data_IF_261196015042
#
_entry.id   IF_261196015042
#
_cell.length_a   1.000
_cell.length_b   1.000
_cell.length_c   1.000
_cell.angle_alpha   90.00
_cell.angle_beta   90.00
_cell.angle_gamma   90.00
#
_symmetry.space_group_name_H-M   'P 1'
#
loop_
_entity.id
_entity.type
_entity.pdbx_description
1 polymer ?
#
# COMPACT_ATOMS: atom_id res chain seq x y z
N UNK A 1 -2.55 -20.30 -4.40
CA UNK A 1 -3.00 -19.45 -3.93
C UNK A 1 -3.81 -19.04 -2.65
N UNK A 2 -4.68 -20.00 -2.63
CA UNK A 2 -5.43 -19.58 -1.42
C UNK A 2 -5.04 -20.51 -0.57
N UNK A 3 -3.97 -21.94 -0.90
CA UNK A 3 -3.40 -23.05 0.65
C UNK A 3 -2.37 -21.86 0.90
N UNK A 4 -1.56 -21.29 0.00
CA UNK A 4 -0.10 -20.13 0.59
C UNK A 4 -0.57 -19.59 1.39
N UNK A 5 -1.87 -18.65 0.92
CA UNK A 5 -2.43 -17.47 1.62
C UNK A 5 -2.62 -18.15 3.26
N UNK A 6 -3.65 -19.33 3.02
CA UNK A 6 -4.03 -19.81 4.51
C UNK A 6 -2.85 -19.86 5.65
N UNK A 7 -1.80 -20.68 4.27
CA UNK A 7 -0.80 -21.11 5.29
C UNK A 7 0.07 -19.82 5.86
N UNK A 8 0.19 -18.49 5.23
CA UNK A 8 0.80 -17.95 5.63
C UNK A 8 1.51 -17.41 6.65
N UNK A 9 0.65 -17.30 7.77
CA UNK A 9 0.62 -16.32 9.05
C UNK A 9 0.63 -18.23 9.79
N UNK A 10 0.83 -19.18 9.23
CA UNK A 10 1.40 -20.58 10.35
C UNK A 10 2.58 -20.90 9.64
N UNK A 11 3.37 -20.17 8.95
CA UNK A 11 4.76 -20.08 8.34
C UNK A 11 5.83 -20.12 9.73
N UNK A 12 7.07 -20.47 9.86
CA UNK A 12 8.40 -20.29 10.49
C UNK A 12 7.84 -20.96 11.91
N UNK A 13 9.26 -20.55 12.89
CA UNK A 13 9.02 -21.25 14.08
C UNK A 13 8.07 -20.60 14.76
N UNK A 14 7.92 -19.23 14.61
CA UNK A 14 7.30 -18.23 15.79
C UNK A 14 5.44 -18.45 15.41
N UNK A 15 5.24 -19.04 14.48
CA UNK A 15 3.90 -19.19 13.88
C UNK A 15 2.54 -18.59 15.16
N UNK A 16 2.72 -19.69 16.24
CA UNK A 16 2.14 -19.51 17.35
C UNK A 16 1.60 -18.18 17.68
N UNK A 17 3.30 -18.07 18.41
CA UNK A 17 3.20 -16.86 19.23
C UNK A 17 2.39 -15.61 18.19
N UNK A 18 2.61 -15.56 16.76
CA UNK A 18 1.95 -14.62 16.05
C UNK A 18 0.94 -14.73 16.16
N UNK A 19 0.02 -15.70 15.55
CA UNK A 19 -1.43 -16.03 15.79
C UNK A 19 -1.88 -15.85 17.14
N UNK A 20 -1.59 -16.16 18.08
CA UNK A 20 -1.41 -15.30 19.50
C UNK A 20 -1.98 -14.29 19.61
N UNK A 21 -0.91 -13.60 19.53
CA UNK A 21 -1.10 -11.93 19.85
C UNK A 21 -2.05 -12.20 18.78
N UNK A 22 -2.28 -11.96 17.50
CA UNK A 22 -2.58 -11.39 16.31
C UNK A 22 -4.40 -11.43 16.58
N UNK A 23 -4.69 -13.14 17.17
CA UNK A 23 -5.71 -12.81 17.99
C UNK A 23 -6.21 -12.41 19.26
N UNK A 24 -5.81 -12.11 20.05
CA UNK A 24 -5.82 -11.42 21.18
C UNK A 24 -5.77 -9.58 20.53
N UNK A 25 -4.77 -9.68 20.03
CA UNK A 25 -5.35 -7.50 19.49
C UNK A 25 -6.79 -7.58 18.87
N UNK A 26 -6.85 -8.82 18.00
CA UNK A 26 -8.36 -8.57 17.89
C UNK A 26 -9.57 -9.22 18.23
N UNK A 27 -9.30 -9.84 19.50
CA UNK A 27 -10.20 -9.61 20.74
C UNK A 27 -10.72 -8.91 21.49
N UNK A 28 -9.72 -7.80 21.22
CA UNK A 28 -9.48 -6.37 22.15
C UNK A 28 -9.97 -5.00 20.80
N UNK A 29 -10.46 -5.77 19.65
CA UNK A 29 -10.87 -4.63 18.47
C UNK A 29 -12.32 -4.12 18.57
N UNK A 30 -12.99 -4.06 19.78
CA UNK A 30 -13.93 -3.61 20.11
C UNK A 30 -13.00 -1.65 20.96
N UNK A 31 -11.74 -2.02 21.18
CA UNK A 31 -11.14 -0.87 21.30
C UNK A 31 -10.57 -0.13 19.83
N UNK A 32 -10.96 1.09 20.06
CA UNK A 32 -9.71 1.77 18.98
C UNK A 32 -8.26 1.63 18.35
N UNK A 33 -7.40 1.65 19.70
CA UNK A 33 -6.39 1.39 19.84
C UNK A 33 -5.95 0.01 18.86
N UNK A 34 -6.57 -1.26 19.70
CA UNK A 34 -6.21 -2.36 19.16
C UNK A 34 -6.60 -2.73 17.87
N UNK A 35 -8.19 -2.31 17.67
CA UNK A 35 -8.38 -2.34 16.05
C UNK A 35 -7.47 -1.84 14.71
N UNK A 36 -6.93 -0.41 15.09
CA UNK A 36 -5.71 0.58 14.54
C UNK A 36 -5.26 -0.46 14.31
N UNK A 37 -4.24 -0.79 15.45
CA UNK A 37 -3.09 -2.07 15.61
C UNK A 37 -3.66 -3.21 14.54
N UNK A 38 -4.12 -3.85 14.98
CA UNK A 38 -4.72 -5.00 13.85
C UNK A 38 -4.63 -4.56 12.31
N UNK A 39 -5.43 -3.32 11.58
CA UNK A 39 -5.54 -2.95 10.69
C UNK A 39 -4.40 -2.48 9.70
N UNK A 40 -3.02 -1.56 10.66
CA UNK A 40 -1.73 -1.34 10.16
C UNK A 40 -1.61 -2.81 10.21
N UNK A 41 -1.12 -3.90 10.79
CA UNK A 41 -0.12 -5.44 10.67
C UNK A 41 -1.15 -5.90 9.52
N UNK A 42 -2.37 -5.68 8.70
CA UNK A 42 -2.70 -6.16 7.93
C UNK A 42 -2.13 -4.86 6.77
N UNK A 43 -1.92 -4.32 6.72
CA UNK A 43 -1.22 -3.40 5.86
C UNK A 43 0.30 -3.70 5.95
N UNK A 44 0.82 -3.98 6.88
CA UNK A 44 2.27 -4.63 6.80
C UNK A 44 2.18 -5.84 5.98
N UNK A 45 1.45 -6.84 6.39
CA UNK A 45 1.39 -8.11 5.33
C UNK A 45 1.23 -8.05 4.06
N UNK A 46 0.08 -7.05 3.53
CA UNK A 46 0.01 -6.25 2.27
C UNK A 46 1.43 -5.83 2.02
N UNK A 47 2.12 -4.96 2.33
CA UNK A 47 3.77 -4.39 2.01
C UNK A 47 4.88 -5.49 1.91
N UNK A 48 4.60 -6.73 3.00
CA UNK A 48 5.50 -7.54 2.51
C UNK A 48 5.25 -8.65 0.99
N UNK A 49 3.90 -8.96 0.94
CA UNK A 49 3.82 -9.54 -0.30
C UNK A 49 3.57 -8.50 -1.61
N UNK A 50 3.75 -7.59 -1.28
CA UNK A 50 4.06 -6.11 -2.57
C UNK A 50 5.89 -6.35 -2.67
N UNK A 51 6.80 -6.65 -1.85
CA UNK A 51 7.96 -6.41 -1.93
C UNK A 51 8.47 -7.94 -2.27
N UNK A 52 7.52 -9.43 -2.17
CA UNK A 52 7.68 -10.29 -2.76
C UNK A 52 8.41 -11.28 -1.81
N UNK A 53 8.23 -10.96 -0.09
CA UNK A 53 8.82 -11.26 1.05
C UNK A 53 7.48 -12.40 1.59
N UNK A 54 7.57 -13.02 0.71
CA UNK A 54 6.09 -13.85 1.11
C UNK A 54 6.37 -15.36 1.84
N UNK A 55 7.26 -15.27 2.51
CA UNK A 55 8.00 -16.25 3.13
C UNK A 55 8.43 -16.13 4.82
N UNK A 56 8.09 -14.40 4.89
CA UNK A 56 8.74 -14.27 6.13
C UNK A 56 7.56 -13.32 7.07
N UNK A 57 5.92 -13.83 7.07
CA UNK A 57 5.27 -13.23 7.55
C UNK A 57 5.30 -12.09 8.76
N UNK A 58 5.02 -11.00 9.03
CA UNK A 58 5.09 -10.00 10.00
C UNK A 58 5.59 -10.67 11.72
N UNK A 59 6.58 -10.35 12.36
CA UNK A 59 6.54 -10.71 13.94
C UNK A 59 5.98 -9.38 14.21
N UNK A 60 5.44 -10.04 15.95
CA UNK A 60 4.99 -8.45 16.27
C UNK A 60 6.23 -8.03 17.39
N UNK A 61 7.28 -8.37 17.15
CA UNK A 61 8.38 -8.07 17.89
C UNK A 61 9.41 -7.03 16.85
N UNK A 62 8.97 -7.27 15.92
CA UNK A 62 9.87 -6.58 14.81
C UNK A 62 9.17 -4.96 14.49
N UNK A 63 8.12 -5.27 14.82
CA UNK A 63 7.34 -3.75 13.99
C UNK A 63 7.27 -2.73 15.17
N UNK A 64 7.13 -1.48 14.53
CA UNK A 64 6.47 -0.70 15.48
C UNK A 64 5.40 -0.27 15.80
N UNK A 65 4.36 -0.83 17.03
CA UNK A 65 3.26 -0.93 17.28
C UNK A 65 2.43 0.56 17.22
N UNK A 66 3.28 1.45 17.22
CA UNK A 66 2.79 3.04 17.01
C UNK A 66 2.66 3.28 15.60
N UNK A 67 3.70 3.22 14.85
CA UNK A 67 3.56 3.31 13.18
C UNK A 67 2.49 2.35 12.59
N UNK A 68 2.44 1.26 12.47
CA UNK A 68 0.99 0.30 12.19
C UNK A 68 -0.20 0.70 12.65
N UNK A 69 -0.15 1.00 14.10
CA UNK A 69 -1.02 1.66 14.52
C UNK A 69 -1.71 3.31 13.75
N UNK A 70 -0.79 4.05 13.36
CA UNK A 70 -1.07 5.25 12.75
C UNK A 70 -1.39 4.90 10.93
N UNK A 71 -0.24 3.76 10.89
CA UNK A 71 -1.00 3.59 8.95
C UNK A 71 -2.42 3.01 8.95
N UNK A 72 -2.79 2.08 10.63
CA UNK A 72 -4.38 2.05 10.37
C UNK A 72 -5.29 2.81 10.32
N UNK A 73 -4.75 3.97 11.14
CA UNK A 73 -5.64 5.04 11.00
C UNK A 73 -5.53 5.95 9.89
N UNK A 74 -4.64 5.93 9.08
CA UNK A 74 -4.62 6.32 7.56
C UNK A 74 -5.42 6.09 6.84
N UNK A 75 -5.53 4.31 7.21
CA UNK A 75 -5.99 3.67 5.73
C UNK A 75 -7.44 3.86 6.37
N UNK A 76 -7.87 3.74 7.72
CA UNK A 76 -9.47 3.87 7.79
C UNK A 76 -9.42 5.27 7.14
N UNK A 77 -9.36 6.38 7.27
CA UNK A 77 -9.64 7.49 6.44
C UNK A 77 -9.70 7.22 5.04
N UNK A 78 -8.91 5.96 4.26
CA UNK A 78 -9.62 6.14 2.82
C UNK A 78 -10.64 5.34 2.88
N UNK A 79 -10.81 4.03 3.70
CA UNK A 79 -12.05 3.25 3.54
C UNK A 79 -13.38 4.61 4.10
N UNK A 80 -13.41 5.03 4.68
CA UNK A 80 -14.44 6.09 5.14
C UNK A 80 -14.30 7.18 4.22
N UNK A 81 -13.65 7.60 3.62
CA UNK A 81 -14.02 8.27 2.47
C UNK A 81 -14.90 7.49 0.87
N UNK A 82 -14.60 6.53 1.01
CA UNK A 82 -15.16 5.17 -0.15
C UNK A 82 -16.77 5.32 0.42
N UNK A 83 -16.52 4.96 2.00
CA UNK A 83 -18.12 4.42 2.72
C UNK A 83 -18.94 6.28 2.65
N UNK A 84 -18.32 7.06 2.85
CA UNK A 84 -19.12 8.58 2.49
C UNK A 84 -19.77 8.99 1.23
N UNK A 85 -18.52 8.31 0.06
CA UNK A 85 -19.18 8.10 -1.19
C UNK A 85 -20.69 7.38 -1.66
N UNK A 86 -20.25 6.03 -1.44
CA UNK A 86 -21.83 5.06 -1.57
C UNK A 86 -22.77 5.90 -0.38
N UNK A 87 -22.27 6.09 0.74
CA UNK A 87 -23.70 6.67 1.58
C UNK A 87 -24.26 7.58 0.93
N UNK A 88 -23.44 8.79 0.36
CA UNK A 88 -24.11 9.92 -0.49
C UNK A 88 -24.78 9.40 -1.63
N UNK A 89 -24.11 8.47 -2.32
CA UNK A 89 -25.24 7.84 -3.39
C UNK A 89 -26.42 7.70 -3.15
N UNK A 90 -26.72 6.49 -1.84
CA UNK A 90 -27.76 6.01 -1.49
C UNK A 90 -28.77 7.33 -0.61
N UNK A 91 -28.51 8.49 -0.32
CA UNK A 91 -28.80 9.73 -0.04
C UNK A 91 -30.00 10.04 -0.76
N UNK A 92 -30.06 10.01 -2.00
CA UNK A 92 -31.55 10.32 -3.27
C UNK A 92 -32.48 8.91 -2.68
N UNK A 93 -32.17 7.54 -2.81
CA UNK A 93 -33.19 7.15 -3.00
C UNK A 93 -33.44 6.87 -1.11
N UNK A 94 -32.53 6.96 -0.31
CA UNK A 94 -33.17 7.04 1.15
C UNK A 94 -34.04 8.15 1.61
N UNK A 95 -34.23 9.47 0.63
CA UNK A 95 -34.59 10.46 1.20
C UNK A 95 -36.04 9.91 0.11
N UNK A 96 -36.16 8.95 -0.76
CA UNK A 96 -37.53 8.81 -1.55
C UNK A 96 -38.20 7.72 -0.33
N UNK A 97 -37.51 6.51 0.52
CA UNK A 97 -37.94 5.86 1.50
C UNK A 97 -38.31 7.00 2.22
N UNK A 98 -38.13 8.19 3.24
CA UNK A 98 -38.57 8.84 4.32
C UNK A 98 -39.59 9.62 3.75
N UNK A 99 -39.49 10.34 2.35
CA UNK A 99 -40.75 11.01 2.47
C UNK A 99 -42.01 10.13 1.84
N UNK A 100 -41.88 8.94 1.44
CA UNK A 100 -43.23 7.86 0.98
C UNK A 100 -43.20 7.27 2.69
N UNK A 101 -42.89 6.86 3.95
CA UNK A 101 -43.15 6.63 5.07
C UNK A 101 -44.22 7.79 5.80
N UNK A 102 -43.40 8.78 5.76
CA UNK A 102 -44.03 9.74 5.78
C UNK A 102 -45.06 10.71 5.44
N UNK A 103 -45.33 10.44 4.25
CA UNK A 103 -46.20 10.86 3.32
C UNK A 103 -47.55 9.74 2.86
N UNK A 104 -47.37 8.59 3.78
CA UNK A 104 -48.09 7.43 3.68
C UNK A 104 -48.59 6.87 1.91
N UNK A 105 -47.47 6.98 1.12
CA UNK A 105 -47.21 6.71 -0.04
C UNK A 105 -46.67 5.20 -0.26
N UNK A 106 -46.93 4.49 -0.20
CA UNK A 106 -46.44 2.81 -0.46
C UNK A 106 -45.93 2.59 -1.69
N UNK A 107 -45.96 3.21 -2.82
CA UNK A 107 -45.61 3.45 -3.87
C UNK A 107 -44.11 3.93 -4.49
N UNK A 108 -44.16 5.34 -3.43
CA UNK A 108 -43.09 5.96 -3.24
C UNK A 108 -41.67 5.18 -2.59
N UNK A 109 -42.01 4.30 -1.20
CA UNK A 109 -41.44 3.49 -0.70
C UNK A 109 -40.74 2.53 -1.26
N UNK A 110 -41.81 1.57 -1.98
CA UNK A 110 -41.20 0.41 -2.79
C UNK A 110 -40.36 1.15 -3.85
N UNK A 111 -40.77 1.82 -4.64
CA UNK A 111 -39.80 2.43 -5.09
C UNK A 111 -38.55 3.43 -4.55
N UNK A 112 -38.43 3.69 -3.61
CA UNK A 112 -37.26 4.35 -2.83
C UNK A 112 -36.61 3.03 -2.36
N UNK A 113 -37.33 2.03 -1.85
CA UNK A 113 -36.55 0.65 -1.34
C UNK A 113 -36.06 0.12 -2.30
N UNK A 114 -36.24 -0.26 -3.31
CA UNK A 114 -35.87 -0.98 -4.58
C UNK A 114 -34.47 -0.38 -5.12
N UNK A 115 -35.00 0.38 -5.40
CA UNK A 115 -33.46 1.76 -5.89
C UNK A 115 -32.54 1.73 -4.76
N UNK A 116 -32.80 1.99 -3.73
CA UNK A 116 -31.63 1.88 -2.49
C UNK A 116 -30.88 0.52 -2.85
N UNK A 117 -32.23 -0.48 -2.28
CA UNK A 117 -31.59 -1.88 -2.85
C UNK A 117 -30.33 -1.98 -3.75
N UNK A 118 -31.12 -1.72 -4.72
CA UNK A 118 -30.27 -1.99 -5.86
C UNK A 118 -28.74 -1.16 -6.28
N UNK A 119 -28.79 0.10 -6.11
CA UNK A 119 -27.36 1.29 -5.60
C UNK A 119 -26.77 0.42 -4.61
N UNK A 120 -27.34 -0.04 -3.30
CA UNK A 120 -26.55 -0.41 -2.38
C UNK A 120 -25.63 -2.01 -2.85
N UNK A 121 -26.22 -2.91 -3.53
CA UNK A 121 -26.19 -4.37 -4.18
C UNK A 121 -24.57 -3.92 -5.30
N UNK A 122 -25.29 -2.46 -6.33
CA UNK A 122 -23.94 -2.39 -7.20
C UNK A 122 -22.88 -1.82 -6.43
N UNK A 123 -23.09 -0.77 -5.20
CA UNK A 123 -22.20 0.05 -4.35
C UNK A 123 -21.28 -0.71 -3.62
N UNK A 124 -21.75 -1.75 -3.07
CA UNK A 124 -21.23 -3.19 -2.66
C UNK A 124 -20.27 -3.62 -3.35
N UNK A 125 -20.54 -4.06 -4.42
CA UNK A 125 -20.02 -5.16 -5.74
C UNK A 125 -18.80 -4.05 -6.02
N UNK A 126 -19.05 -2.69 -6.38
CA UNK A 126 -18.00 -1.85 -6.96
C UNK A 126 -17.01 -2.04 -5.84
N UNK A 127 -17.27 -1.72 -4.30
CA UNK A 127 -15.89 -1.56 -3.22
C UNK A 127 -15.34 -2.65 -2.76
N UNK A 128 -16.22 -4.07 -3.25
CA UNK A 128 -15.40 -5.28 -3.19
C UNK A 128 -14.26 -5.17 -3.90
N UNK A 129 -14.09 -4.33 -5.41
CA UNK A 129 -13.28 -4.69 -6.29
C UNK A 129 -12.26 -3.33 -6.21
N UNK A 130 -12.96 -1.93 -5.76
CA UNK A 130 -11.64 -0.55 -5.09
C UNK A 130 -11.23 -0.84 -3.92
N UNK A 131 -11.87 -1.76 -2.82
CA UNK A 131 -11.22 -1.05 -1.68
C UNK A 131 -9.62 -2.11 -1.81
N UNK A 132 -9.81 -3.78 -2.03
CA UNK A 132 -8.20 -3.82 -2.38
C UNK A 132 -7.18 -3.29 -3.32
N UNK A 133 -7.53 -2.89 -4.43
CA UNK A 133 -6.71 -1.90 -5.59
C UNK A 133 -6.53 -0.49 -4.65
N UNK A 134 -7.23 0.31 -3.99
CA UNK A 134 -7.07 1.59 -2.72
C UNK A 134 -6.31 1.06 -2.07
N UNK A 135 -6.42 -0.23 -1.26
CA UNK A 135 -5.60 -0.35 -0.05
C UNK A 135 -4.03 -0.66 -1.07
N UNK A 136 -3.97 -1.35 -1.79
CA UNK A 136 -2.88 -2.09 -2.11
C UNK A 136 -1.88 -0.43 -2.87
N UNK A 137 -2.72 0.30 -3.67
CA UNK A 137 -1.71 1.80 -4.35
C UNK A 137 -1.43 2.26 -2.89
N UNK A 138 -2.53 2.45 -1.95
CA UNK A 138 -2.27 3.58 -0.99
C UNK A 138 -1.16 2.80 -0.05
N UNK A 139 -0.70 1.63 -0.17
CA UNK A 139 0.74 0.32 0.65
C UNK A 139 2.06 1.19 -0.23
N UNK A 140 1.63 0.69 -1.52
CA UNK A 140 2.47 1.57 -2.61
C UNK A 140 3.37 3.04 -2.03
N UNK A 141 2.11 3.56 -2.52
CA UNK A 141 2.76 4.77 -2.55
C UNK A 141 2.92 5.31 -0.91
N UNK A 142 2.71 4.60 0.12
CA UNK A 142 2.37 5.40 1.34
C UNK A 142 1.71 6.76 1.64
N UNK A 143 0.55 6.60 1.28
CA UNK A 143 -0.05 8.19 0.55
C UNK A 143 -1.81 7.79 0.88
N UNK A 144 -2.03 8.78 1.44
CA UNK A 144 -4.17 8.31 1.36
C UNK A 144 -4.71 8.96 0.52
N UNK A 145 -3.75 9.79 -0.71
CA UNK A 145 -4.13 10.43 -1.66
C UNK A 145 -4.61 9.43 -3.07
N UNK A 146 -3.25 8.50 -2.61
CA UNK A 146 -2.94 7.55 -3.66
C UNK A 146 -4.01 6.41 -3.61
N UNK A 147 -4.85 6.31 -2.44
CA UNK A 147 -5.71 5.39 -2.57
C UNK A 147 -7.03 5.66 -3.41
N UNK A 148 -7.20 6.95 -3.89
CA UNK A 148 -7.82 7.23 -4.24
C UNK A 148 -7.65 7.90 -6.11
N UNK A 149 -6.48 6.97 -6.68
CA UNK A 149 -5.48 7.25 -7.49
C UNK A 149 -6.84 6.30 -8.81
N UNK A 150 -7.43 7.50 -9.21
CA UNK A 150 -8.57 6.84 -10.59
C UNK A 150 -8.20 5.93 -11.72
N UNK A 151 -6.72 6.43 -12.01
CA UNK A 151 -6.07 5.54 -13.51
C UNK A 151 -5.68 4.19 -12.50
N UNK A 152 -5.27 4.38 -11.57
CA UNK A 152 -5.08 2.82 -11.25
C UNK A 152 -6.13 2.38 -10.72
N UNK A 153 -7.15 2.48 -10.09
CA UNK A 153 -8.15 1.95 -9.45
C UNK A 153 -8.98 1.59 -10.98
N UNK A 154 -8.82 2.34 -12.13
CA UNK A 154 -9.87 1.81 -13.28
C UNK A 154 -8.65 0.57 -14.20
N UNK A 155 -8.05 1.01 -14.18
CA UNK A 155 -6.61 -0.40 -15.29
C UNK A 155 -6.70 -1.49 -14.27
N UNK A 156 -6.12 -1.32 -13.31
CA UNK A 156 -5.59 -2.06 -12.27
C UNK A 156 -6.92 -3.35 -12.07
N UNK A 157 -8.33 -2.84 -11.12
CA UNK A 157 -9.26 -2.86 -10.71
C UNK A 157 -10.10 -3.61 -11.70
N UNK A 158 -10.12 -3.62 -12.71
CA UNK A 158 -10.76 -3.77 -13.84
C UNK A 158 -10.07 -5.10 -14.80
N UNK A 159 -8.62 -5.52 -14.33
CA UNK A 159 -7.61 -6.66 -14.90
C UNK A 159 -8.42 -7.65 -13.89
N UNK A 160 -8.20 -8.69 -15.20
CA UNK A 160 -8.52 -10.26 -15.23
C UNK A 160 -8.20 -11.06 -13.69
N UNK A 161 -6.76 -10.45 -13.59
CA UNK A 161 -5.70 -10.92 -12.44
C UNK A 161 -6.51 -10.30 -11.72
N UNK A 162 -6.44 -8.73 -11.03
CA UNK A 162 -7.23 -8.63 -9.86
C UNK A 162 -8.54 -9.27 -9.26
N UNK A 163 -9.44 -9.26 -10.65
CA UNK A 163 -10.69 -9.71 -10.36
C UNK A 163 -10.69 -11.07 -9.89
N UNK A 164 -9.95 -11.72 -10.68
CA UNK A 164 -9.43 -13.58 -9.92
C UNK A 164 -9.20 -13.46 -8.13
N UNK A 165 -8.49 -12.41 -8.73
CA UNK A 165 -7.85 -12.41 -6.53
C UNK A 165 -8.47 -12.38 -5.87
N UNK A 166 -9.69 -11.03 -6.58
CA UNK A 166 -10.83 -10.70 -5.37
C UNK A 166 -11.88 -11.84 -5.00
N UNK A 167 -12.28 -12.87 -6.23
CA UNK A 167 -13.21 -13.83 -5.88
C UNK A 167 -12.43 -14.99 -5.41
N UNK A 168 -11.36 -14.98 -5.19
CA UNK A 168 -10.42 -16.15 -4.35
C UNK A 168 -10.28 -15.46 -2.65
N UNK A 169 -10.16 -14.08 -2.76
CA UNK A 169 -10.65 -13.50 -1.51
C UNK A 169 -11.72 -13.96 -0.80
N UNK A 170 -13.10 -14.02 -1.83
CA UNK A 170 -13.95 -13.86 -1.21
C UNK A 170 -14.75 -15.25 -0.54
N UNK A 171 -13.70 -16.28 -1.63
CA UNK A 171 -13.63 -17.77 -1.16
C UNK A 171 -13.36 -18.14 0.08
N UNK A 172 -12.13 -17.55 0.46
CA UNK A 172 -10.98 -17.19 1.49
C UNK A 172 -12.28 -16.55 2.75
N UNK A 173 -12.90 -15.95 2.57
CA UNK A 173 -14.11 -15.32 3.08
C UNK A 173 -14.89 -16.17 3.71
N UNK A 174 -15.47 -16.76 2.78
CA UNK A 174 -16.58 -17.94 3.47
C UNK A 174 -16.16 -19.01 4.00
N UNK A 175 -14.91 -19.84 3.73
CA UNK A 175 -14.26 -20.83 4.69
C UNK A 175 -14.11 -20.21 6.10
N UNK A 176 -13.60 -19.18 5.87
CA UNK A 176 -13.31 -18.37 7.36
C UNK A 176 -14.81 -18.25 8.19
N UNK A 177 -16.11 -18.17 7.42
CA UNK A 177 -17.19 -17.61 7.98
C UNK A 177 -17.55 -18.85 8.53
N UNK A 178 -17.55 -20.12 7.64
CA UNK A 178 -17.97 -21.23 8.01
C UNK A 178 -17.49 -21.81 9.30
N UNK A 179 -16.12 -21.78 9.29
CA UNK A 179 -15.00 -21.87 10.72
C UNK A 179 -15.62 -21.02 11.94
N UNK A 180 -15.79 -20.04 11.62
CA UNK A 180 -16.53 -18.96 12.41
C UNK A 180 -17.65 -19.28 13.16
N UNK A 181 -18.57 -19.86 12.44
CA UNK A 181 -20.02 -20.23 12.71
C UNK A 181 -19.90 -21.63 13.47
N UNK A 182 -19.08 -22.76 12.81
CA UNK A 182 -19.02 -24.04 13.75
C UNK A 182 -18.55 -24.04 14.89
N UNK A 183 -17.29 -22.95 15.38
CA UNK A 183 -16.20 -22.17 16.46
C UNK A 183 -18.02 -21.84 17.40
N UNK A 184 -18.38 -20.92 16.77
CA UNK A 184 -19.47 -19.73 17.65
C UNK A 184 -20.23 -20.51 18.10
N UNK A 185 -20.73 -22.18 17.73
CA UNK A 185 -21.89 -23.08 18.74
C UNK A 185 -21.60 -23.35 20.03
N UNK A 186 -20.14 -23.48 20.25
CA UNK A 186 -20.01 -23.27 21.66
C UNK A 186 -19.03 -21.97 21.89
N UNK A 187 -19.28 -21.80 23.36
CA UNK A 187 -19.07 -20.62 24.29
C UNK A 187 -17.21 -20.60 24.31
N UNK A 188 -16.29 -21.84 24.46
CA UNK A 188 -15.14 -22.12 24.15
C UNK A 188 -14.54 -21.70 22.80
N UNK A 189 -15.20 -22.38 21.53
CA UNK A 189 -15.34 -22.26 20.25
C UNK A 189 -15.38 -20.60 20.40
N UNK A 190 -16.40 -20.08 20.18
CA UNK A 190 -16.27 -18.13 20.50
C UNK A 190 -15.17 -17.59 20.46
N UNK A 191 -14.91 -18.09 21.63
CA UNK A 191 -13.39 -17.61 22.20
C UNK A 191 -11.99 -17.82 20.84
N UNK A 192 -12.23 -18.83 20.48
CA UNK A 192 -11.11 -19.03 19.16
C UNK A 192 -11.16 -18.55 17.83
N UNK A 193 -12.55 -17.68 17.36
CA UNK A 193 -12.93 -16.65 16.70
C UNK A 193 -12.02 -16.19 15.91
N UNK A 194 -11.73 -15.01 17.07
CA UNK A 194 -10.66 -13.83 16.82
C UNK A 194 -9.13 -14.70 15.71
N UNK A 195 -8.61 -15.35 16.32
CA UNK A 195 -7.24 -15.95 15.90
C UNK A 195 -7.65 -16.87 14.88
N UNK A 196 -9.04 -17.55 14.68
CA UNK A 196 -9.25 -17.87 13.03
C UNK A 196 -9.60 -16.64 12.18
N UNK A 197 -10.32 -15.72 12.38
CA UNK A 197 -10.25 -14.19 11.53
C UNK A 197 -8.96 -13.43 11.71
N UNK A 198 -7.92 -13.85 12.33
CA UNK A 198 -6.83 -13.12 12.39
C UNK A 198 -5.78 -13.85 11.20
N UNK A 199 -5.74 -15.29 10.91
CA UNK A 199 -5.16 -15.75 10.04
C UNK A 199 -6.09 -15.61 8.70
N UNK A 200 -7.32 -16.00 8.85
CA UNK A 200 -8.45 -15.74 7.60
C UNK A 200 -8.34 -14.02 7.00
N UNK A 201 -8.08 -12.94 7.56
CA UNK A 201 -8.16 -11.42 7.32
C UNK A 201 -6.54 -11.46 6.68
N UNK A 202 -5.47 -12.27 7.32
CA UNK A 202 -4.37 -11.76 6.69
C UNK A 202 -4.48 -12.63 5.27
N UNK A 203 -4.94 -13.62 5.22
CA UNK A 203 -4.58 -14.81 4.08
C UNK A 203 -5.71 -14.10 2.75
N UNK A 204 -6.76 -13.15 3.64
CA UNK A 204 -7.16 -12.04 2.23
C UNK A 204 -6.56 -10.92 2.11
N UNK A 205 -5.64 -10.04 3.03
CA UNK A 205 -4.84 -9.63 2.42
C UNK A 205 -3.66 -10.30 1.79
N UNK A 206 -3.25 -11.37 2.00
CA UNK A 206 -2.08 -12.10 1.26
C UNK A 206 -2.19 -11.82 -0.23
N UNK A 207 -4.19 -12.23 -0.43
CA UNK A 207 -4.50 -12.42 -1.81
C UNK A 207 -4.35 -11.37 -2.94
N UNK A 208 -5.09 -10.37 -1.73
CA UNK A 208 -5.45 -8.86 -2.77
C UNK A 208 -3.82 -8.35 -2.99
N UNK A 209 -2.89 -8.12 -1.78
CA UNK A 209 -1.46 -7.79 -2.22
C UNK A 209 -0.83 -8.44 -3.53
N UNK A 210 -0.78 -9.64 -3.57
CA UNK A 210 -0.41 -10.75 -4.72
C UNK A 210 -1.18 -10.23 -5.72
N UNK A 211 -2.17 -10.17 -5.54
CA UNK A 211 -3.39 -9.87 -7.40
C UNK A 211 -3.20 -8.50 -7.73
N UNK A 212 -2.65 -7.57 -6.94
CA UNK A 212 -2.50 -6.03 -6.72
C UNK A 212 -1.16 -6.11 -7.32
N UNK A 213 -0.24 -6.78 -7.16
CA UNK A 213 0.92 -6.81 -7.43
C UNK A 213 0.95 -7.21 -9.13
N UNK A 214 0.70 -8.60 -9.28
CA UNK A 214 0.75 -9.26 -10.66
C UNK A 214 -0.08 -7.94 -11.52
N UNK A 215 -1.28 -7.82 -11.15
CA UNK A 215 -2.14 -6.77 -11.85
C UNK A 215 -1.76 -5.74 -12.50
N UNK A 216 -0.60 -4.98 -11.45
CA UNK A 216 -0.09 -3.64 -11.44
C UNK A 216 1.26 -3.93 -12.35
N UNK A 217 2.21 -4.95 -12.23
CA UNK A 217 3.03 -5.23 -13.04
C UNK A 217 2.41 -5.66 -14.51
N UNK A 218 1.28 -6.28 -14.77
CA UNK A 218 1.13 -6.23 -16.05
C UNK A 218 0.38 -5.29 -16.55
N UNK A 219 -0.06 -4.03 -16.06
CA UNK A 219 -0.46 -2.76 -16.73
C UNK A 219 0.61 -2.01 -16.60
N UNK A 220 1.82 -1.88 -15.87
CA UNK A 220 2.75 -0.76 -15.61
C UNK A 220 4.17 -1.40 -16.59
N UNK A 221 4.24 -2.57 -16.53
CA UNK A 221 5.63 -3.39 -16.72
C UNK A 221 6.93 -3.03 -15.74
N UNK A 222 6.73 -2.68 -14.39
CA UNK A 222 7.15 -2.93 -13.12
C UNK A 222 6.84 -3.45 -11.70
N UNK A 223 7.15 -4.13 -11.18
CA UNK A 223 6.69 -4.37 -9.53
C UNK A 223 6.00 -3.51 -8.75
N UNK A 224 5.39 -3.30 -7.94
CA UNK A 224 4.26 -2.37 -6.89
C UNK A 224 5.42 -1.56 -6.27
N UNK A 225 6.34 -2.57 -5.74
CA UNK A 225 7.47 -2.30 -5.02
C UNK A 225 8.53 -2.46 -5.64
N UNK A 226 10.09 -2.03 -5.32
CA UNK A 226 11.28 -2.72 -5.46
C UNK A 226 11.92 -3.74 -4.38
N UNK A 227 11.85 -5.06 -5.41
CA UNK A 227 11.78 -6.29 -4.17
C UNK A 227 13.11 -5.86 -3.49
N UNK A 228 12.93 -6.35 -2.11
CA UNK A 228 14.51 -6.11 -1.28
C UNK A 228 15.28 -7.48 -1.73
N UNK A 229 15.83 -7.29 -3.18
CA UNK A 229 17.46 -7.89 -3.48
C UNK A 229 18.29 -7.95 -2.05
N UNK A 230 18.39 -9.57 -1.61
CA UNK A 230 19.28 -9.83 -0.29
C UNK A 230 20.37 -9.59 -0.96
N UNK A 231 20.72 -8.51 -0.84
CA UNK A 231 22.38 -8.62 -2.00
C UNK A 231 23.35 -9.15 -1.02
N UNK A 232 23.41 -11.28 -1.64
CA UNK A 232 24.41 -11.22 -1.31
C UNK A 232 25.67 -10.64 -2.10
N UNK A 233 26.57 -9.98 -0.45
CA UNK A 233 27.78 -9.57 -0.39
C UNK A 233 28.51 -10.53 -0.82
N UNK A 234 29.05 -10.86 -2.70
CA UNK A 234 29.93 -10.62 -3.06
C UNK A 234 31.41 -9.33 -2.45
N UNK A 235 31.84 -9.96 -1.75
CA UNK A 235 33.49 -9.38 -1.57
C UNK A 235 33.69 -8.74 -2.78
N UNK A 236 33.52 -7.14 -3.07
CA UNK A 236 34.39 -6.61 -3.64
C UNK A 236 35.74 -6.15 -2.98
N UNK A 237 36.78 -6.90 -2.80
CA UNK A 237 38.20 -6.81 -2.13
C UNK A 237 38.63 -5.84 -3.39
N UNK A 238 38.24 -4.54 -3.34
CA UNK A 238 39.64 -3.80 -3.85
C UNK A 238 40.74 -3.55 -2.69
N UNK A 239 42.38 -3.92 -3.44
CA UNK A 239 43.34 -3.84 -2.45
C UNK A 239 43.78 -2.48 -2.06
N UNK A 240 43.27 -2.36 -0.52
CA UNK A 240 43.87 -0.93 0.49
C UNK A 240 45.77 -0.88 0.57
N UNK A 241 46.05 -0.09 -0.33
CA UNK A 241 47.02 -0.08 -0.82
C UNK A 241 47.60 1.27 0.44
N UNK A 242 48.58 0.75 1.62
CA UNK A 242 48.34 2.18 2.52
C UNK A 242 49.18 1.18 3.91
N UNK A 243 50.50 1.66 4.01
CA UNK A 243 51.50 1.62 5.11
C UNK A 243 52.24 0.66 5.68
N UNK A 244 53.48 1.41 5.03
CA UNK A 244 54.72 1.08 5.48
C UNK A 244 55.63 2.61 5.29
N UNK A 245 56.35 2.60 6.77
CA UNK A 245 56.84 3.86 6.51
C UNK A 245 57.63 3.20 7.87
N UNK A 246 59.29 3.09 7.48
CA UNK A 246 60.29 3.62 8.54
C UNK A 246 62.15 3.37 7.90
N UNK A 247 62.32 4.47 7.50
CA UNK A 247 64.16 4.22 7.54
C UNK A 247 64.25 4.32 6.59
N UNK A 248 65.69 4.59 5.80
CA UNK A 248 66.92 5.27 6.64
C UNK A 248 67.79 6.05 5.63
N UNK A 249 68.11 6.39 5.26
CA UNK A 249 69.70 7.39 4.45
C UNK A 249 69.70 7.45 3.16
N UNK A 250 70.12 8.71 2.91
CA UNK A 250 70.97 9.29 1.55
C UNK A 250 72.27 8.62 0.94
N UNK A 251 72.84 9.05 0.32
CA UNK A 251 72.37 9.74 -1.17
C UNK A 251 73.05 9.26 -2.24
N UNK A 252 72.69 9.86 -3.33
CA UNK A 252 73.70 10.03 -4.80
C UNK A 252 73.68 10.20 -6.03
N UNK A 253 73.92 10.58 -7.02
CA UNK A 253 74.43 11.21 -8.46
C UNK A 253 73.19 11.59 -9.42
N UNK A 254 73.02 13.59 -9.43
CA UNK A 254 73.47 13.38 -11.10
C UNK A 254 72.78 13.11 -12.46
N UNK A 255 72.41 14.22 -12.98
CA UNK A 255 71.93 14.43 -14.61
C UNK A 255 71.20 13.63 -15.17
N UNK A 256 70.23 15.09 -15.69
CA UNK A 256 70.52 15.00 -17.40
C UNK A 256 69.48 16.39 -17.60
N UNK A 257 70.28 17.11 -18.24
CA UNK A 257 69.97 18.35 -18.57
C UNK A 257 69.08 18.14 -19.85
N UNK A 258 68.12 19.67 -19.89
CA UNK A 258 68.22 20.95 -20.72
C UNK A 258 67.03 20.22 -22.10
N UNK A 259 66.22 20.90 -22.11
CA UNK A 259 65.43 21.75 -23.48
C UNK A 259 64.54 23.04 -22.59
N UNK A 260 64.63 23.83 -23.97
CA UNK A 260 64.12 25.45 -23.92
C UNK A 260 63.02 25.26 -24.87
N UNK A 261 62.27 26.23 -25.00
CA UNK A 261 61.28 26.82 -26.00
C UNK A 261 59.82 26.99 -26.01
N UNK A 262 59.31 28.14 -25.23
CA UNK A 262 58.96 29.52 -25.85
C UNK A 262 57.99 30.09 -26.48
N UNK A 263 57.10 30.87 -26.07
CA UNK A 263 56.02 31.53 -26.66
C UNK A 263 54.85 31.37 -27.38
N UNK A 264 53.50 31.60 -27.27
CA UNK A 264 52.63 32.42 -27.12
C UNK A 264 51.73 32.65 -26.41
N UNK A 265 50.77 33.53 -26.22
CA UNK A 265 50.14 34.92 -26.40
C UNK A 265 48.94 35.22 -26.79
N UNK A 266 48.42 35.52 -26.28
CA UNK A 266 46.97 36.43 -26.73
C UNK A 266 46.00 36.46 -25.12
N UNK A 267 45.87 37.26 -24.56
CA UNK A 267 44.61 38.03 -23.69
C UNK A 267 42.90 38.00 -24.48
N UNK A 268 41.80 37.53 -23.93
CA UNK A 268 40.78 38.59 -23.88
C UNK A 268 40.27 38.71 -22.68
N UNK A 269 39.49 39.78 -22.14
CA UNK A 269 39.19 40.15 -21.23
C UNK A 269 37.82 39.97 -21.50
N UNK A 270 36.74 40.10 -20.44
CA UNK A 270 34.97 40.60 -20.49
C UNK A 270 33.96 40.11 -19.84
N UNK A 271 33.88 40.30 -18.84
CA UNK A 271 32.59 40.42 -17.63
C UNK A 271 31.72 41.55 -17.91
N UNK A 272 30.50 41.60 -18.50
CA UNK A 272 29.95 42.51 -18.56
C UNK A 272 28.47 42.14 -18.32
N UNK A 273 27.73 42.39 -16.99
CA UNK A 273 26.78 42.71 -16.71
C UNK A 273 25.21 42.67 -17.94
N UNK A 274 23.98 42.89 -17.66
CA UNK A 274 23.19 43.24 -18.09
C UNK A 274 21.69 42.72 -18.82
N UNK A 275 20.62 42.55 -18.77
CA UNK A 275 19.46 43.13 -17.86
C UNK A 275 17.87 42.84 -18.21
N UNK A 276 17.60 42.86 -17.56
CA UNK A 276 15.61 41.93 -17.59
C UNK A 276 14.84 43.55 -18.20
N UNK A 277 14.80 43.00 -19.18
CA UNK A 277 13.39 44.00 -19.68
C UNK A 277 12.57 42.93 -20.02
N UNK A 278 11.03 42.46 -19.62
CA UNK A 278 9.90 43.10 -19.83
C UNK A 278 9.28 43.05 -21.03
N UNK A 279 8.20 42.36 -21.45
CA UNK A 279 7.03 42.42 -22.36
C UNK A 279 5.86 41.58 -21.83
N UNK A 280 4.74 42.11 -20.87
CA UNK A 280 3.30 41.44 -20.67
C UNK A 280 2.55 42.38 -20.79
N UNK A 281 2.14 42.85 -22.68
CA UNK A 281 1.26 44.00 -22.73
C UNK A 281 -0.25 43.06 -22.77
N UNK A 282 -0.80 43.28 -21.74
CA UNK A 282 -2.76 43.64 -21.30
C UNK A 282 -3.15 44.65 -21.95
N UNK A 283 -3.73 44.55 -22.90
CA UNK A 283 -5.02 45.69 -23.31
C UNK A 283 -6.59 44.90 -24.06
N UNK A 284 -7.15 44.98 -22.96
CA UNK A 284 -9.04 45.04 -24.00
C UNK A 284 -9.86 45.35 -22.77
N UNK A 285 -10.14 46.87 -22.95
CA UNK A 285 -11.05 47.19 -22.13
C UNK A 285 -12.38 47.72 -23.29
N UNK A 286 -13.57 47.35 -23.31
CA UNK A 286 -14.42 47.69 -23.93
C UNK A 286 -14.62 48.17 -24.99
N UNK A 287 -15.19 47.93 -25.63
CA UNK A 287 -16.81 48.78 -26.13
C UNK A 287 -17.70 47.99 -27.38
N UNK A 288 -18.69 48.38 -27.70
CA UNK A 288 -19.97 48.04 -28.24
C UNK A 288 -20.73 47.10 -29.00
#
# INVERSE_FOLDING_TARGET
MIEDALRYQTQGDDWAKRVAVGGVVLFFGFLLVPLFTFQGYMLEVMRRVLKGETDTPPAWDELDLVDITVDGVRHTVVVIGYGLLLTLALAIPGLLVIGGGLGGSEGLLLVGFLVAALLYFIGVLAMAVILPVATGNFVRADSIAAGFDRDVLSSVGTSRTMLMAVVMAFAVNILVSVGATVLGFTIVGYLAVPFLAFVGQSAIMYIWGRGFADAYEEEYGEPPLTPTTSTGGTHGSSPSTAGIASGMNDPVDDRYADDSGRNDGTDDSGFGTSAWDDTSDGDSGRRR
#
